data_IF_494129682881
#
_entry.id   IF_494129682881
#
_cell.length_a   1.000
_cell.length_b   1.000
_cell.length_c   1.000
_cell.angle_alpha   90.00
_cell.angle_beta   90.00
_cell.angle_gamma   90.00
#
_symmetry.space_group_name_H-M   'P 1'
#
loop_
_entity.id
_entity.type
_entity.pdbx_description
1 polymer ?
#
# COMPACT_ATOMS: atom_id res chain seq x y z
N UNK A 1 67.15 25.56 -20.32
CA UNK A 1 65.86 25.98 -19.59
C UNK A 1 64.61 25.76 -19.88
N UNK A 2 63.86 25.72 -18.94
CA UNK A 2 62.53 25.30 -18.82
C UNK A 2 61.38 24.56 -19.94
N UNK A 3 61.36 23.53 -19.92
CA UNK A 3 59.89 23.01 -20.57
C UNK A 3 58.84 23.67 -20.20
N UNK A 4 58.17 24.19 -20.51
CA UNK A 4 56.37 24.29 -19.80
C UNK A 4 55.58 23.19 -20.01
N UNK A 5 55.07 22.55 -18.53
CA UNK A 5 54.19 21.37 -18.94
C UNK A 5 52.68 22.07 -18.31
N UNK A 6 51.66 22.08 -18.91
CA UNK A 6 50.37 22.30 -18.86
C UNK A 6 49.92 20.95 -18.14
N UNK A 7 49.41 22.03 -16.79
CA UNK A 7 48.85 20.82 -15.63
C UNK A 7 47.31 21.28 -16.16
N UNK A 8 46.74 20.05 -16.93
CA UNK A 8 45.28 19.56 -16.68
C UNK A 8 44.78 18.90 -15.42
N UNK A 9 43.97 20.65 -15.30
CA UNK A 9 42.71 20.57 -13.93
C UNK A 9 41.52 19.70 -14.34
N UNK A 10 41.78 18.31 -13.71
CA UNK A 10 40.57 17.84 -13.26
C UNK A 10 39.33 18.79 -12.51
N UNK A 11 38.63 18.61 -13.31
CA UNK A 11 36.98 19.33 -12.36
C UNK A 11 36.39 17.90 -12.04
N UNK A 12 36.72 17.16 -11.02
CA UNK A 12 35.55 16.27 -10.60
C UNK A 12 34.32 17.01 -10.10
N UNK A 13 33.63 17.08 -11.21
CA UNK A 13 32.00 17.54 -10.95
C UNK A 13 31.80 16.21 -10.32
N UNK A 14 31.10 16.39 -9.08
CA UNK A 14 30.05 15.77 -8.18
C UNK A 14 28.61 15.76 -8.65
N UNK A 15 28.47 15.12 -9.42
CA UNK A 15 26.62 15.08 -9.76
C UNK A 15 26.12 14.06 -8.82
N UNK A 16 25.42 15.21 -7.83
CA UNK A 16 24.10 14.87 -7.08
C UNK A 16 23.19 14.08 -7.66
N UNK A 17 23.22 12.61 -7.89
CA UNK A 17 22.08 11.87 -8.35
C UNK A 17 20.96 12.13 -7.72
N UNK A 18 20.14 12.93 -7.61
CA UNK A 18 18.52 13.35 -7.03
C UNK A 18 17.96 12.03 -7.63
N UNK A 19 17.99 11.06 -6.69
CA UNK A 19 17.57 9.95 -6.30
C UNK A 19 15.63 10.40 -6.55
N UNK A 20 15.45 10.44 -8.01
CA UNK A 20 13.87 10.86 -8.11
C UNK A 20 13.55 9.54 -8.12
N UNK A 21 12.17 9.06 -7.33
CA UNK A 21 11.37 7.75 -7.96
C UNK A 21 11.36 7.58 -9.83
N UNK A 22 11.76 6.39 -9.63
CA UNK A 22 11.52 6.37 -11.26
C UNK A 22 10.05 5.95 -11.89
N UNK A 23 9.86 7.33 -13.22
CA UNK A 23 8.92 7.02 -14.05
C UNK A 23 8.99 5.44 -14.75
N UNK A 24 8.30 4.77 -14.29
CA UNK A 24 8.19 3.51 -14.62
C UNK A 24 8.88 2.80 -15.86
N UNK A 25 10.04 2.60 -15.18
CA UNK A 25 11.34 1.77 -15.57
C UNK A 25 11.08 0.87 -15.13
N UNK A 26 11.24 -0.50 -15.87
CA UNK A 26 11.13 -1.76 -15.40
C UNK A 26 12.46 -2.25 -15.12
N UNK A 27 12.97 -1.85 -13.69
CA UNK A 27 14.03 -2.24 -13.07
C UNK A 27 13.95 -4.09 -12.97
N UNK A 28 15.08 -5.17 -13.46
CA UNK A 28 14.95 -6.59 -12.88
C UNK A 28 14.40 -6.95 -11.53
N UNK A 29 13.91 -7.90 -11.59
CA UNK A 29 13.11 -8.11 -10.22
C UNK A 29 14.54 -8.36 -8.93
N UNK A 30 14.08 -7.81 -7.89
CA UNK A 30 15.62 -7.28 -6.89
C UNK A 30 15.23 -8.01 -6.02
N UNK A 31 14.19 -9.01 -5.75
CA UNK A 31 13.40 -9.83 -4.87
C UNK A 31 14.25 -11.32 -4.65
N UNK A 32 13.94 -12.46 -3.97
CA UNK A 32 14.44 -13.40 -3.45
C UNK A 32 14.95 -14.22 -4.85
N UNK A 33 15.92 -14.84 -5.07
CA UNK A 33 15.93 -15.81 -6.34
C UNK A 33 16.31 -16.93 -6.01
N UNK A 34 16.42 -17.51 -4.30
CA UNK A 34 16.09 -18.91 -3.72
C UNK A 34 15.41 -18.74 -2.26
N UNK A 35 14.92 -20.29 -2.45
CA UNK A 35 14.32 -20.57 -1.43
C UNK A 35 13.72 -22.41 -1.40
N UNK A 36 12.21 -22.29 -0.42
CA UNK A 36 12.16 -23.58 -0.82
C UNK A 36 11.30 -24.07 -1.56
N UNK A 37 11.53 -25.21 -1.89
CA UNK A 37 10.47 -26.05 -3.67
C UNK A 37 9.07 -25.74 -2.50
N UNK A 38 8.21 -25.56 -3.37
CA UNK A 38 6.81 -25.67 -3.23
C UNK A 38 6.34 -27.03 -2.10
N UNK A 39 6.04 -26.28 -0.74
CA UNK A 39 4.92 -27.17 0.01
C UNK A 39 3.86 -28.21 -0.54
N UNK A 40 3.89 -29.63 -0.98
CA UNK A 40 2.39 -29.69 -1.92
C UNK A 40 1.11 -30.01 -1.13
N UNK A 41 0.22 -29.47 -2.22
CA UNK A 41 -1.04 -29.57 -1.21
C UNK A 41 -1.39 -29.22 -0.26
N UNK A 42 -1.01 -27.74 0.38
CA UNK A 42 -1.39 -26.74 1.06
C UNK A 42 -2.75 -26.16 0.84
N UNK A 43 -2.99 -26.17 2.34
CA UNK A 43 -4.85 -25.12 2.27
C UNK A 43 -4.64 -23.95 2.95
N UNK A 44 -4.52 -22.90 2.81
CA UNK A 44 -4.53 -21.50 3.39
C UNK A 44 -5.23 -20.63 3.38
N UNK A 45 -5.84 -19.85 4.66
CA UNK A 45 -6.57 -19.40 4.77
C UNK A 45 -6.27 -17.66 4.74
N UNK A 46 -7.15 -16.40 3.85
CA UNK A 46 -6.80 -15.41 4.05
C UNK A 46 -8.23 -14.80 4.71
N UNK A 47 -7.50 -14.25 5.62
CA UNK A 47 -8.18 -13.49 6.73
C UNK A 47 -7.80 -11.78 5.63
N UNK A 48 -9.17 -11.79 5.39
CA UNK A 48 -9.14 -9.97 4.30
C UNK A 48 -10.25 -9.13 5.76
N UNK A 49 -9.52 -7.87 5.71
CA UNK A 49 -10.20 -6.96 6.37
C UNK A 49 -10.97 -6.58 6.37
N UNK A 50 -11.36 -6.05 5.40
CA UNK A 50 -12.31 -5.58 4.22
C UNK A 50 -11.88 -5.76 2.55
N UNK A 51 -12.86 -6.78 1.85
CA UNK A 51 -12.84 -6.68 0.82
C UNK A 51 -13.52 -5.79 -0.29
N UNK A 52 -14.50 -4.98 0.64
CA UNK A 52 -14.56 -3.39 -0.21
C UNK A 52 -12.98 -2.67 0.01
N UNK A 53 -12.32 -2.95 0.46
CA UNK A 53 -11.10 -1.92 0.07
C UNK A 53 -10.51 -2.74 -0.74
N UNK A 54 -9.75 -2.00 -2.16
CA UNK A 54 -9.52 -1.80 -3.21
C UNK A 54 -7.86 -2.83 -3.03
N UNK A 55 -6.99 -2.26 -1.54
CA UNK A 55 -5.93 -2.78 -2.08
C UNK A 55 -5.92 -4.60 -1.23
N UNK A 56 -6.64 -4.58 -0.28
CA UNK A 56 -6.86 -5.38 0.25
C UNK A 56 -7.30 -6.90 -0.63
N UNK A 57 -8.44 -6.29 -1.80
CA UNK A 57 -8.80 -6.82 -2.67
C UNK A 57 -7.67 -7.37 -3.56
N UNK A 58 -6.39 -6.53 -4.04
CA UNK A 58 -5.77 -6.45 -5.22
C UNK A 58 -4.72 -7.65 -4.44
N UNK A 59 -4.05 -7.57 -3.23
CA UNK A 59 -3.31 -8.59 -2.30
C UNK A 59 -3.94 -10.05 -2.40
N UNK A 60 -5.46 -9.94 -2.14
CA UNK A 60 -6.17 -11.22 -2.07
C UNK A 60 -5.91 -12.07 -3.32
N UNK A 61 -6.03 -11.21 -4.36
CA UNK A 61 -5.78 -11.74 -5.74
C UNK A 61 -4.60 -12.23 -5.95
N UNK A 62 -3.61 -11.97 -5.83
CA UNK A 62 -2.41 -11.75 -6.01
C UNK A 62 -2.11 -12.95 -4.99
N UNK A 63 -2.44 -13.41 -4.47
CA UNK A 63 -2.39 -14.34 -3.17
C UNK A 63 -3.26 -15.60 -4.37
N UNK A 64 -4.32 -15.46 -4.15
CA UNK A 64 -5.05 -16.41 -5.33
C UNK A 64 -3.82 -16.86 -6.18
N UNK A 65 -3.30 -15.82 -7.10
CA UNK A 65 -2.96 -16.12 -8.16
C UNK A 65 -1.99 -17.32 -7.93
N UNK A 66 -0.83 -16.79 -6.94
CA UNK A 66 0.42 -17.35 -6.65
C UNK A 66 0.06 -18.74 -6.12
N UNK A 67 -0.94 -19.04 -5.28
CA UNK A 67 -1.32 -20.07 -4.93
C UNK A 67 -1.57 -21.21 -5.75
N UNK A 68 -2.56 -20.90 -7.18
CA UNK A 68 -2.93 -21.48 -8.05
C UNK A 68 -1.28 -21.75 -8.94
N UNK A 69 -0.39 -21.02 -8.80
CA UNK A 69 1.22 -21.78 -9.55
C UNK A 69 1.62 -22.48 -8.59
N UNK A 70 1.63 -22.36 -7.18
CA UNK A 70 2.41 -23.46 -6.39
C UNK A 70 1.62 -24.26 -5.93
N UNK A 71 0.31 -24.60 -6.46
CA UNK A 71 -0.56 -25.67 -6.53
C UNK A 71 -1.07 -26.19 -4.59
N UNK A 72 -1.91 -25.06 -4.57
CA UNK A 72 -2.18 -24.86 -2.91
C UNK A 72 -4.10 -24.20 -3.20
N UNK A 73 -4.66 -24.77 -2.12
CA UNK A 73 -5.53 -24.44 -2.08
C UNK A 73 -6.16 -23.04 -1.02
N UNK A 74 -6.95 -22.22 -1.72
CA UNK A 74 -7.15 -20.78 -1.02
C UNK A 74 -8.33 -20.68 -0.46
N UNK A 75 -8.89 -20.53 0.94
CA UNK A 75 -9.83 -20.04 0.94
C UNK A 75 -9.80 -18.14 2.15
N UNK A 76 -10.71 -17.73 1.34
CA UNK A 76 -11.15 -16.46 2.29
C UNK A 76 -12.29 -16.18 2.72
N UNK A 77 -12.10 -15.35 4.03
CA UNK A 77 -12.55 -15.13 4.88
C UNK A 77 -12.59 -13.44 4.84
N UNK A 78 -13.93 -13.00 4.55
CA UNK A 78 -13.92 -11.64 5.17
C UNK A 78 -14.57 -10.82 6.03
N UNK A 79 -13.64 -9.80 6.69
CA UNK A 79 -13.76 -9.56 7.86
C UNK A 79 -14.60 -8.22 7.84
N UNK A 80 -15.28 -7.60 6.71
CA UNK A 80 -16.08 -6.68 6.23
C UNK A 80 -16.27 -5.55 6.88
N UNK A 81 -14.97 -5.15 7.07
CA UNK A 81 -14.59 -3.73 8.10
C UNK A 81 -14.88 -3.51 9.56
N UNK A 82 -15.23 -4.64 10.19
CA UNK A 82 -15.32 -4.69 11.57
C UNK A 82 -14.54 -5.73 12.48
N UNK A 83 -14.47 -4.91 13.17
CA UNK A 83 -13.17 -5.57 15.11
C UNK A 83 -13.96 -7.43 15.08
N UNK A 84 -15.50 -6.92 15.19
CA UNK A 84 -16.30 -8.49 15.44
C UNK A 84 -16.37 -9.25 14.25
N UNK A 85 -16.65 -9.10 13.07
CA UNK A 85 -16.62 -10.10 11.88
C UNK A 85 -15.34 -10.54 11.60
N UNK A 86 -13.83 -9.69 12.17
CA UNK A 86 -12.55 -10.05 12.14
C UNK A 86 -12.52 -11.33 12.33
N UNK A 87 -12.66 -11.17 14.18
CA UNK A 87 -12.56 -12.53 15.12
C UNK A 87 -13.63 -13.48 14.88
N UNK A 88 -14.87 -13.11 14.10
CA UNK A 88 -15.55 -14.24 13.56
C UNK A 88 -14.44 -14.84 13.03
N UNK A 89 -13.91 -14.57 11.74
CA UNK A 89 -13.40 -14.79 10.78
C UNK A 89 -12.10 -15.89 11.10
N UNK A 90 -11.23 -14.90 12.00
CA UNK A 90 -10.11 -15.59 13.16
C UNK A 90 -10.60 -17.42 13.69
N UNK A 91 -11.95 -17.19 14.51
CA UNK A 91 -12.56 -18.07 14.87
C UNK A 91 -13.02 -18.97 14.07
N UNK A 92 -13.23 -18.79 12.73
CA UNK A 92 -13.43 -19.69 11.80
C UNK A 92 -12.11 -20.51 10.82
N UNK A 93 -11.57 -19.49 10.72
CA UNK A 93 -9.54 -19.72 10.02
C UNK A 93 -9.18 -21.11 11.30
N UNK A 94 -9.34 -21.02 12.53
CA UNK A 94 -8.98 -21.95 13.52
C UNK A 94 -9.71 -23.32 13.43
N UNK A 95 -11.25 -23.14 13.32
CA UNK A 95 -11.96 -23.94 13.13
C UNK A 95 -11.86 -25.10 11.59
N UNK A 96 -10.84 -24.33 10.53
CA UNK A 96 -10.51 -25.16 9.42
C UNK A 96 -9.46 -25.75 9.71
N UNK A 97 -8.63 -25.22 10.28
CA UNK A 97 -7.32 -25.88 11.01
C UNK A 97 -6.16 -25.63 9.71
N UNK A 98 -6.09 -24.94 9.01
CA UNK A 98 -5.29 -24.48 7.76
C UNK A 98 -4.05 -25.20 7.81
N UNK A 99 -3.43 -25.54 6.99
CA UNK A 99 -1.71 -25.18 6.75
C UNK A 99 -1.23 -24.10 7.21
N UNK A 100 -1.72 -22.85 6.98
CA UNK A 100 -1.23 -21.32 7.29
C UNK A 100 -2.38 -20.23 7.50
N UNK A 101 -1.85 -19.64 7.62
CA UNK A 101 -2.88 -18.50 7.66
C UNK A 101 -2.25 -16.93 6.89
N UNK A 102 -2.96 -16.05 6.43
CA UNK A 102 -2.33 -14.68 5.72
C UNK A 102 -3.07 -14.11 5.99
N UNK A 103 -2.76 -12.83 7.17
CA UNK A 103 -3.61 -11.56 7.49
C UNK A 103 -3.66 -10.50 6.82
N UNK A 104 -4.35 -10.22 5.95
CA UNK A 104 -4.31 -9.04 4.88
C UNK A 104 -5.30 -7.59 5.72
N UNK A 105 -4.66 -6.95 5.86
CA UNK A 105 -5.23 -5.33 5.96
C UNK A 105 -5.86 -5.27 7.11
N UNK A 106 -5.37 -5.31 8.22
CA UNK A 106 -5.94 -5.17 9.64
C UNK A 106 -4.94 -6.05 10.86
N UNK A 107 -4.87 -4.54 11.89
CA UNK A 107 -3.52 -4.66 12.89
C UNK A 107 -3.80 -5.88 13.50
N UNK A 108 -3.04 -6.83 13.68
CA UNK A 108 -2.85 -8.06 14.59
C UNK A 108 -3.26 -7.99 16.17
N UNK A 109 -2.79 -6.61 17.05
CA UNK A 109 -2.46 -6.05 17.94
C UNK A 109 -4.26 -5.94 18.20
N UNK A 110 -4.99 -5.52 17.53
CA UNK A 110 -6.67 -5.68 17.47
C UNK A 110 -7.33 -7.00 17.71
N UNK A 111 -6.52 -8.00 17.16
CA UNK A 111 -7.00 -8.93 16.73
C UNK A 111 -6.49 -10.32 18.14
N UNK A 112 -5.54 -9.61 18.68
CA UNK A 112 -4.65 -10.58 19.73
C UNK A 112 -5.53 -11.45 20.24
N UNK A 113 -5.98 -11.26 20.98
CA UNK A 113 -6.76 -12.37 21.52
C UNK A 113 -7.25 -13.39 20.87
N UNK A 114 -7.45 -12.99 20.00
CA UNK A 114 -8.44 -14.43 18.74
C UNK A 114 -7.57 -14.78 18.30
N UNK A 115 -6.30 -14.22 17.68
CA UNK A 115 -4.83 -15.25 17.00
C UNK A 115 -3.87 -16.09 18.14
N UNK A 116 -4.43 -15.64 19.33
CA UNK A 116 -3.35 -16.43 20.61
C UNK A 116 -3.65 -18.35 20.29
N UNK A 117 -5.07 -18.56 19.43
CA UNK A 117 -5.76 -19.42 19.58
C UNK A 117 -4.85 -20.30 18.60
N UNK A 118 -4.86 -19.53 17.26
CA UNK A 118 -4.44 -19.83 16.10
C UNK A 118 -2.16 -20.09 16.30
N UNK A 119 -1.70 -19.37 17.27
CA UNK A 119 -0.20 -19.40 18.24
C UNK A 119 -0.42 -20.84 18.38
N UNK A 120 -1.10 -20.91 19.43
CA UNK A 120 -1.28 -22.50 20.41
C UNK A 120 -1.44 -23.24 19.42
N UNK A 121 -2.18 -22.99 18.65
CA UNK A 121 -2.14 -24.32 17.11
C UNK A 121 -0.88 -24.94 16.55
N UNK A 122 0.01 -23.65 16.53
CA UNK A 122 1.05 -23.87 15.42
C UNK A 122 0.80 -23.32 14.63
N UNK A 123 -0.56 -22.76 14.07
CA UNK A 123 -0.70 -22.60 12.57
C UNK A 123 0.07 -21.59 11.63
N UNK A 124 1.15 -21.56 10.91
CA UNK A 124 1.98 -20.37 10.73
C UNK A 124 1.22 -19.08 10.16
N UNK A 125 1.62 -17.72 10.32
CA UNK A 125 1.01 -16.62 10.46
C UNK A 125 2.13 -15.47 9.15
N UNK A 126 1.55 -15.49 8.40
CA UNK A 126 2.44 -14.22 7.73
C UNK A 126 1.08 -13.03 6.98
N UNK A 127 1.53 -11.86 7.34
CA UNK A 127 1.20 -10.65 6.95
C UNK A 127 0.77 -9.60 6.16
N UNK A 128 -0.28 -8.93 5.43
CA UNK A 128 0.27 -7.75 5.14
C UNK A 128 -0.92 -6.53 5.57
N UNK A 129 -0.06 -5.33 5.77
CA UNK A 129 -0.15 -4.23 6.17
C UNK A 129 -1.14 -4.57 8.15
N UNK A 130 -0.54 -5.51 8.80
CA UNK A 130 -1.06 -5.97 10.07
C UNK A 130 -0.40 -5.04 11.41
N UNK A 131 0.36 -4.02 11.34
CA UNK A 131 1.25 -3.74 12.23
C UNK A 131 2.31 -2.83 12.00
N UNK A 132 3.01 -1.97 12.82
CA UNK A 132 3.77 -1.35 12.15
C UNK A 132 5.52 -1.99 11.90
N UNK A 133 5.62 -3.00 12.56
CA UNK A 133 7.14 -3.69 12.35
C UNK A 133 7.09 -4.26 11.03
N UNK A 134 7.18 -3.74 9.95
CA UNK A 134 7.54 -4.74 8.79
C UNK A 134 8.72 -5.59 8.35
N UNK A 135 8.50 -6.96 7.34
CA UNK A 135 9.46 -7.70 7.64
C UNK A 135 9.39 -9.36 8.46
N UNK A 136 10.30 -9.50 8.58
CA UNK A 136 10.56 -10.93 9.06
C UNK A 136 9.99 -10.78 11.16
N UNK A 137 9.89 -11.69 11.49
CA UNK A 137 9.78 -11.60 13.00
C UNK A 137 8.45 -10.64 13.24
N UNK A 138 7.56 -10.75 12.74
CA UNK A 138 6.53 -9.52 13.55
C UNK A 138 5.50 -9.91 14.42
N UNK A 139 4.98 -9.30 15.91
CA UNK A 139 4.83 -9.49 16.74
C UNK A 139 3.75 -10.09 16.51
N UNK A 140 3.09 -11.12 17.50
CA UNK A 140 1.89 -12.02 17.64
C UNK A 140 2.02 -13.37 16.71
N UNK A 141 3.47 -13.80 16.68
CA UNK A 141 3.31 -14.80 16.09
C UNK A 141 3.41 -15.07 14.41
N UNK A 142 3.57 -13.76 14.04
CA UNK A 142 3.44 -13.69 12.25
C UNK A 142 5.10 -13.46 12.21
N UNK A 143 5.05 -14.65 10.93
CA UNK A 143 6.82 -15.11 10.34
C UNK A 143 6.73 -13.70 9.71
N UNK A 144 6.06 -13.22 8.77
CA UNK A 144 6.54 -11.98 7.96
C UNK A 144 5.22 -11.06 7.86
N UNK A 145 5.53 -9.92 8.11
CA UNK A 145 4.52 -8.45 7.63
C UNK A 145 5.31 -7.46 6.33
N UNK A 146 4.11 -7.96 5.11
CA UNK A 146 4.71 -7.63 4.11
C UNK A 146 4.41 -6.22 3.94
N UNK A 147 4.78 -4.64 3.44
CA UNK A 147 4.17 -3.78 3.14
C UNK A 147 5.58 -3.23 2.35
N UNK A 148 4.82 -2.02 1.96
CA UNK A 148 6.49 -1.18 1.54
C UNK A 148 6.63 0.02 2.82
N UNK A 149 7.31 1.02 2.74
CA UNK A 149 7.88 1.57 3.54
C UNK A 149 6.59 2.56 4.03
N UNK A 150 5.91 2.85 4.82
CA UNK A 150 4.88 3.79 5.23
C UNK A 150 4.79 5.19 5.04
N UNK A 151 6.54 5.29 5.40
CA UNK A 151 7.04 6.73 5.65
C UNK A 151 7.43 7.49 4.47
N UNK A 152 7.94 6.49 3.62
CA UNK A 152 8.53 7.06 2.26
C UNK A 152 6.78 7.34 1.74
N UNK A 153 6.01 6.32 1.47
CA UNK A 153 4.50 6.66 0.85
C UNK A 153 4.29 7.53 1.18
N UNK A 154 3.99 8.32 2.74
CA UNK A 154 3.95 9.82 3.51
C UNK A 154 4.39 10.41 2.86
N UNK A 155 6.07 10.52 2.41
CA UNK A 155 6.85 11.57 2.27
C UNK A 155 6.34 11.80 0.62
N UNK A 156 6.61 10.59 -0.17
CA UNK A 156 6.04 10.78 -1.71
C UNK A 156 4.89 11.54 -2.09
N UNK A 157 3.59 11.38 -1.72
CA UNK A 157 2.14 12.39 -1.43
C UNK A 157 2.52 13.08 -0.89
N UNK A 158 2.96 14.09 0.04
CA UNK A 158 2.96 15.19 0.70
C UNK A 158 3.76 16.09 -0.63
N UNK A 159 5.38 15.92 -1.04
CA UNK A 159 6.21 15.58 -2.10
C UNK A 159 5.44 16.28 -3.68
N UNK A 160 4.52 15.60 -3.59
CA UNK A 160 3.20 15.52 -5.25
C UNK A 160 2.86 16.73 -4.84
N UNK A 161 2.12 16.93 -3.89
CA UNK A 161 0.89 17.73 -3.55
C UNK A 161 1.51 19.96 -2.88
N UNK A 162 3.11 19.50 -2.65
CA UNK A 162 3.90 20.62 -2.47
C UNK A 162 4.37 20.70 -3.80
N UNK A 163 4.96 20.26 -4.67
CA UNK A 163 5.21 20.65 -6.05
C UNK A 163 4.27 20.91 -7.08
N UNK A 164 2.94 20.25 -7.10
CA UNK A 164 1.96 20.58 -7.23
C UNK A 164 1.49 21.68 -7.19
N UNK A 165 1.58 22.10 -5.85
CA UNK A 165 0.89 23.54 -5.64
C UNK A 165 1.84 24.96 -5.83
N UNK A 166 3.48 24.72 -6.30
CA UNK A 166 4.63 25.43 -6.01
C UNK A 166 4.52 25.84 -4.56
N UNK A 167 4.24 24.73 -3.72
CA UNK A 167 5.35 25.02 -2.94
C UNK A 167 4.47 25.62 -1.52
N UNK A 168 3.13 26.18 -1.61
CA UNK A 168 1.75 26.74 -0.72
C UNK A 168 0.55 25.64 -0.62
N UNK A 169 0.34 24.48 -1.15
CA UNK A 169 -1.18 23.86 -0.82
C UNK A 169 -1.34 24.27 0.15
N UNK A 170 -2.73 24.40 0.68
CA UNK A 170 -3.78 24.08 1.35
C UNK A 170 -4.46 22.92 1.67
N UNK A 171 -3.80 22.35 2.45
CA UNK A 171 -4.55 20.48 2.06
C UNK A 171 -5.47 19.99 3.48
N UNK A 172 -6.13 19.17 3.39
CA UNK A 172 -6.75 18.29 4.80
C UNK A 172 -5.99 17.23 4.35
N UNK A 173 -6.00 16.51 5.33
CA UNK A 173 -5.65 15.13 5.77
C UNK A 173 -6.60 14.50 6.24
N UNK A 174 -6.73 12.74 5.46
CA UNK A 174 -7.92 12.39 5.87
C UNK A 174 -6.97 11.18 6.47
N UNK A 175 -7.31 10.57 7.48
CA UNK A 175 -6.84 9.47 8.53
C UNK A 175 -7.85 8.76 9.00
N UNK A 176 -6.96 7.67 9.82
CA UNK A 176 -8.47 6.28 10.56
C UNK A 176 -7.30 6.36 11.99
N UNK A 177 -7.43 7.08 13.42
CA UNK A 177 -7.37 6.72 13.97
C UNK A 177 -7.40 5.07 15.33
N UNK A 178 -8.15 4.75 14.41
CA UNK A 178 -8.07 3.26 15.02
C UNK A 178 -6.97 2.56 14.71
N UNK A 179 -6.08 3.08 14.04
CA UNK A 179 -4.95 2.38 13.28
C UNK A 179 -3.53 3.28 13.75
N UNK A 180 -2.81 2.53 14.34
CA UNK A 180 -1.79 3.45 14.57
C UNK A 180 -0.83 4.56 13.48
N UNK A 181 -0.99 3.03 12.39
CA UNK A 181 0.40 3.25 11.21
C UNK A 181 -0.54 4.13 10.46
N UNK A 182 -1.99 4.77 10.64
CA UNK A 182 -2.52 5.42 10.08
C UNK A 182 -2.25 7.09 10.56
N UNK A 183 -2.23 6.59 11.70
CA UNK A 183 -1.17 7.98 12.47
C UNK A 183 -0.71 8.71 12.07
N UNK A 184 0.49 7.38 12.24
CA UNK A 184 2.00 7.72 11.79
C UNK A 184 2.29 8.01 10.64
N UNK A 185 1.30 7.98 9.71
CA UNK A 185 1.33 8.21 7.96
C UNK A 185 0.81 9.68 8.08
N UNK A 186 -0.13 9.89 8.29
CA UNK A 186 -1.05 11.31 8.78
C UNK A 186 0.11 12.35 9.15
N UNK A 187 0.55 11.83 9.94
CA UNK A 187 1.39 13.23 11.11
C UNK A 187 2.85 12.96 10.03
N UNK A 188 3.04 11.96 9.38
CA UNK A 188 4.22 12.28 8.56
C UNK A 188 3.84 13.25 7.37
N UNK A 189 2.83 12.95 6.48
CA UNK A 189 2.47 13.97 5.48
C UNK A 189 1.66 15.34 6.49
N UNK A 190 1.42 15.56 7.49
CA UNK A 190 1.33 16.92 8.19
C UNK A 190 2.38 17.57 7.83
N UNK A 191 3.71 16.96 9.11
CA UNK A 191 5.12 17.58 9.22
C UNK A 191 5.51 18.03 7.56
N UNK A 192 5.74 16.76 6.80
CA UNK A 192 6.39 17.14 5.63
C UNK A 192 5.38 18.43 4.50
N UNK A 193 4.12 18.47 5.14
CA UNK A 193 3.49 19.40 4.16
C UNK A 193 3.97 20.69 4.86
N UNK A 194 3.81 20.89 6.35
CA UNK A 194 4.47 22.12 6.74
C UNK A 194 6.04 22.52 7.06
N UNK A 195 6.65 21.84 6.79
CA UNK A 195 8.02 21.85 6.42
C UNK A 195 8.44 22.15 5.07
N UNK A 196 7.47 21.94 4.11
CA UNK A 196 7.51 22.56 2.81
C UNK A 196 7.03 23.77 3.05
N UNK A 197 6.65 24.17 3.49
CA UNK A 197 5.65 25.97 3.57
C UNK A 197 4.17 25.60 3.00
N UNK A 198 3.88 24.64 3.00
CA UNK A 198 2.30 24.53 2.98
C UNK A 198 1.55 25.08 4.41
N UNK A 199 0.21 24.46 4.04
CA UNK A 199 -0.60 24.68 5.28
C UNK A 199 -1.56 23.61 5.36
N UNK A 200 -1.74 23.04 6.91
CA UNK A 200 -2.52 21.32 6.78
C UNK A 200 -3.92 22.26 7.58
N UNK A 201 -5.12 22.66 6.25
CA UNK A 201 -6.10 22.93 7.13
C UNK A 201 -7.20 21.97 8.16
N UNK A 202 -6.81 21.31 7.75
CA UNK A 202 -7.52 20.19 8.67
C UNK A 202 -6.95 18.86 8.75
N UNK A 203 -6.98 18.23 9.66
CA UNK A 203 -6.76 16.96 10.00
C UNK A 203 -7.90 15.93 10.34
N UNK A 204 -8.08 15.28 9.37
CA UNK A 204 -9.95 14.81 9.71
C UNK A 204 -9.41 13.11 10.23
N UNK A 205 -10.07 12.80 11.12
CA UNK A 205 -10.15 11.82 11.72
C UNK A 205 -11.24 10.75 11.41
N UNK A 206 -11.67 9.82 10.42
CA UNK A 206 -12.85 9.58 9.72
C UNK A 206 -12.34 7.91 9.28
N UNK A 207 -13.26 6.58 10.17
CA UNK A 207 -13.16 5.55 9.67
C UNK A 207 -13.32 4.70 8.43
N UNK A 208 -11.83 4.14 7.60
CA UNK A 208 -12.06 4.16 6.31
C UNK A 208 -12.79 3.17 6.04
N UNK A 209 -13.62 2.15 7.00
CA UNK A 209 -14.55 1.36 7.00
C UNK A 209 -16.39 1.76 6.64
N UNK A 210 -16.10 3.24 7.12
CA UNK A 210 -17.25 4.07 6.58
C UNK A 210 -17.22 4.75 5.91
N UNK A 211 -16.39 5.18 5.31
CA UNK A 211 -15.82 6.36 4.07
C UNK A 211 -17.36 6.15 2.65
N UNK A 212 -17.76 5.51 2.58
CA UNK A 212 -19.27 5.19 2.01
C UNK A 212 -19.91 6.21 2.67
N UNK A 213 -19.96 6.44 3.85
CA UNK A 213 -21.65 6.88 4.51
C UNK A 213 -21.04 8.21 4.93
N UNK A 214 -19.63 8.41 5.59
CA UNK A 214 -18.91 9.56 5.12
C UNK A 214 -18.47 10.55 4.53
N UNK A 215 -18.16 10.16 3.16
CA UNK A 215 -17.10 11.00 2.88
C UNK A 215 -17.97 11.94 2.11
N UNK A 216 -19.35 11.75 1.49
CA UNK A 216 -20.38 12.76 0.79
C UNK A 216 -20.59 13.90 1.53
N UNK A 217 -20.87 13.96 2.74
CA UNK A 217 -21.49 15.02 3.65
C UNK A 217 -20.10 15.55 4.02
N UNK A 218 -18.69 14.87 4.15
CA UNK A 218 -17.95 15.27 5.02
C UNK A 218 -17.23 16.10 4.07
N UNK A 219 -16.90 16.50 2.57
CA UNK A 219 -16.77 16.95 1.65
C UNK A 219 -17.26 17.86 1.52
N UNK A 220 -19.12 18.34 1.33
CA UNK A 220 -19.75 19.40 1.31
C UNK A 220 -19.55 20.27 2.29
N UNK A 221 -19.03 19.56 3.83
CA UNK A 221 -18.66 20.20 5.28
C UNK A 221 -17.90 21.33 4.86
N UNK A 222 -16.73 20.38 4.53
CA UNK A 222 -15.15 20.99 4.25
C UNK A 222 -15.01 21.76 3.16
N UNK A 223 -15.71 21.85 1.65
CA UNK A 223 -15.75 22.52 0.73
C UNK A 223 -16.68 23.67 1.47
N UNK A 224 -17.71 24.13 2.30
CA UNK A 224 -18.15 25.12 2.79
C UNK A 224 -17.43 25.91 3.77
N UNK A 225 -16.47 24.97 4.76
CA UNK A 225 -15.35 25.46 5.50
C UNK A 225 -14.20 26.29 4.84
N UNK A 226 -13.84 25.75 3.69
CA UNK A 226 -12.57 26.35 3.74
C UNK A 226 -12.01 26.71 1.71
N UNK A 227 -13.21 26.45 1.26
CA UNK A 227 -13.36 26.69 0.02
C UNK A 227 -12.35 26.99 -0.82
N UNK A 228 -11.57 28.20 -1.64
CA UNK A 228 -10.81 28.11 -2.31
C UNK A 228 -9.66 27.83 -1.85
N UNK A 229 -9.30 27.26 -0.24
CA UNK A 229 -8.60 27.43 0.70
C UNK A 229 -7.69 25.71 0.23
N UNK A 230 -8.91 25.06 0.47
CA UNK A 230 -8.79 23.74 0.24
C UNK A 230 -8.39 23.22 -1.12
N UNK A 231 -7.12 23.50 -1.98
CA UNK A 231 -6.57 23.16 -2.68
C UNK A 231 -6.08 22.46 -2.83
N UNK A 232 -5.83 20.82 -1.99
CA UNK A 232 -5.41 19.60 -2.25
C UNK A 232 -5.85 18.64 -0.88
N UNK A 233 -6.29 17.71 -0.84
CA UNK A 233 -6.47 16.40 -0.25
C UNK A 233 -5.47 15.62 0.11
N UNK A 234 -4.83 14.94 1.13
CA UNK A 234 -3.84 14.27 1.64
C UNK A 234 -4.90 12.73 1.93
N UNK A 235 -4.82 11.39 2.08
CA UNK A 235 -5.12 10.52 2.74
C UNK A 235 -4.14 9.25 2.88
N UNK A 236 -4.74 8.39 3.85
CA UNK A 236 -3.88 7.44 3.93
C UNK A 236 -3.55 6.31 3.28
N UNK A 237 -4.99 6.12 2.58
CA UNK A 237 -5.63 4.71 1.39
C UNK A 237 -6.62 6.07 0.71
N UNK A 238 -6.32 4.89 -0.84
CA UNK A 238 -7.30 5.51 -1.61
C UNK A 238 -9.19 5.22 -1.47
N UNK A 239 -9.48 4.37 -0.66
CA UNK A 239 -10.69 4.90 -0.70
C UNK A 239 -11.35 5.72 0.03
N UNK A 240 -10.91 6.47 0.84
CA UNK A 240 -11.41 7.97 0.73
C UNK A 240 -11.73 8.66 -0.32
N UNK A 241 -11.10 8.67 -1.74
CA UNK A 241 -11.80 8.89 -3.05
C UNK A 241 -12.72 8.51 -3.36
N UNK A 242 -13.19 7.24 -2.93
CA UNK A 242 -13.97 6.51 -3.72
C UNK A 242 -15.29 7.37 -3.78
N UNK A 243 -15.33 8.11 -2.87
CA UNK A 243 -16.71 8.51 -2.45
C UNK A 243 -17.28 10.16 -2.26
N UNK A 244 -16.08 10.62 -2.66
CA UNK A 244 -15.74 12.16 -2.38
C UNK A 244 -16.29 12.53 -4.09
N UNK A 245 -15.84 11.84 -5.18
CA UNK A 245 -16.56 13.00 -6.23
C UNK A 245 -18.08 12.96 -6.68
N UNK A 246 -18.57 12.29 -5.85
CA UNK A 246 -20.16 13.12 -6.16
C UNK A 246 -20.41 14.38 -5.50
N UNK A 247 -20.20 14.55 -4.11
CA UNK A 247 -20.04 15.82 -3.73
C UNK A 247 -19.62 17.02 -4.87
N UNK A 248 -18.43 16.86 -5.11
CA UNK A 248 -17.28 17.46 -6.04
C UNK A 248 -18.06 18.51 -6.99
N UNK A 249 -18.99 17.18 -7.58
CA UNK A 249 -19.78 17.59 -9.05
C UNK A 249 -21.01 18.35 -8.35
N UNK A 250 -21.44 17.95 -7.76
CA UNK A 250 -22.68 18.74 -6.68
C UNK A 250 -22.56 20.13 -7.02
N UNK A 251 -21.22 19.99 -6.50
CA UNK A 251 -20.59 21.71 -5.90
C UNK A 251 -20.09 22.87 -7.11
N UNK A 252 -20.29 21.87 -8.58
CA UNK A 252 -19.74 22.32 -9.79
C UNK A 252 -18.14 22.33 -10.02
N UNK A 253 -17.22 20.95 -9.10
CA UNK A 253 -16.48 20.91 -9.21
C UNK A 253 -16.09 19.85 -10.55
N UNK A 254 -15.41 20.57 -11.67
CA UNK A 254 -14.54 19.52 -12.23
C UNK A 254 -13.46 18.17 -11.86
N UNK A 255 -13.61 17.01 -12.77
CA UNK A 255 -12.79 15.61 -12.50
C UNK A 255 -11.11 16.72 -11.62
N UNK A 256 -10.98 17.25 -12.45
CA UNK A 256 -9.37 17.51 -12.47
C UNK A 256 -9.18 19.13 -11.55
N UNK A 257 -10.61 19.42 -11.17
CA UNK A 257 -10.81 20.94 -10.20
C UNK A 257 -9.94 20.71 -8.51
N UNK A 258 -10.02 21.58 -8.35
CA UNK A 258 -9.29 21.72 -6.48
C UNK A 258 -10.55 21.32 -5.89
N UNK A 259 -10.75 20.54 -4.65
CA UNK A 259 -9.29 20.02 -4.40
C UNK A 259 -8.46 18.53 -4.93
N UNK A 260 -7.19 19.05 -5.10
CA UNK A 260 -6.65 17.42 -6.40
C UNK A 260 -6.43 17.12 -5.25
N UNK A 261 -6.68 15.49 -5.23
CA UNK A 261 -7.05 14.30 -3.98
C UNK A 261 -5.81 13.68 -4.34
N UNK A 262 -4.55 13.32 -3.58
CA UNK A 262 -4.15 12.54 -3.67
C UNK A 262 -3.57 11.35 -2.37
N UNK A 263 -3.27 10.23 -2.41
CA UNK A 263 -3.19 9.38 -1.22
C UNK A 263 -1.73 8.63 -1.38
N UNK A 264 -1.46 9.11 -0.02
CA UNK A 264 -0.16 7.87 0.68
C UNK A 264 -0.86 6.19 0.62
N UNK A 265 -1.62 5.88 -0.65
CA UNK A 265 -2.84 4.50 -0.61
C UNK A 265 -1.99 3.25 -1.83
N UNK A 266 -2.97 2.19 -1.17
CA UNK A 266 -2.16 0.90 -1.70
C UNK A 266 -2.34 0.71 -3.45
N UNK A 267 -2.65 1.93 -4.25
CA UNK A 267 -3.11 1.67 -5.72
C UNK A 267 -4.17 0.91 -6.23
N UNK A 268 -5.29 1.12 -5.49
CA UNK A 268 -6.35 0.43 -6.07
C UNK A 268 -6.92 0.27 -7.75
N UNK A 269 -7.62 -0.39 -7.99
CA UNK A 269 -8.20 -0.09 -9.39
C UNK A 269 -9.05 0.99 -9.66
N UNK A 270 -9.81 1.09 -8.87
CA UNK A 270 -10.71 2.43 -8.41
C UNK A 270 -9.90 3.46 -8.67
N UNK A 271 -9.05 3.79 -7.88
CA UNK A 271 -8.00 4.60 -8.14
C UNK A 271 -7.00 5.11 -9.13
N UNK A 272 -6.63 3.71 -9.72
CA UNK A 272 -6.14 3.72 -10.75
C UNK A 272 -7.24 4.28 -12.17
N UNK A 273 -8.65 4.12 -11.91
CA UNK A 273 -9.32 4.28 -13.36
C UNK A 273 -9.51 5.66 -13.39
N UNK A 274 -9.68 6.54 -11.83
CA UNK A 274 -9.99 7.86 -11.47
C UNK A 274 -9.01 8.46 -12.05
N UNK A 275 -7.41 8.26 -11.94
CA UNK A 275 -6.17 8.64 -11.96
C UNK A 275 -6.05 8.97 -13.60
N UNK A 276 -6.50 7.86 -14.19
CA UNK A 276 -6.75 7.75 -15.70
C UNK A 276 -7.45 8.29 -16.02
N UNK A 277 -8.80 8.63 -16.19
CA UNK A 277 -10.09 9.51 -16.20
C UNK A 277 -9.96 10.97 -16.03
N UNK A 278 -8.96 11.40 -15.26
CA UNK A 278 -8.89 12.56 -14.52
C UNK A 278 -10.05 12.65 -13.95
N UNK A 279 -10.32 11.67 -12.99
CA UNK A 279 -11.77 11.85 -12.23
C UNK A 279 -11.52 11.81 -10.61
N UNK A 280 -11.56 13.43 -10.27
CA UNK A 280 -11.45 13.77 -8.43
C UNK A 280 -10.30 12.47 -7.44
N UNK A 281 -9.44 12.23 -8.32
CA UNK A 281 -8.03 11.74 -7.59
C UNK A 281 -7.03 12.08 -8.65
N UNK A 282 -5.89 12.77 -8.34
CA UNK A 282 -4.58 13.00 -9.50
C UNK A 282 -3.42 12.21 -9.34
N UNK A 283 -3.82 11.53 -8.07
CA UNK A 283 -2.13 10.68 -8.05
C UNK A 283 -2.71 9.41 -6.73
N UNK A 284 -1.81 8.33 -6.88
CA UNK A 284 -1.86 7.16 -6.00
C UNK A 284 -0.56 6.81 -5.74
N UNK A 285 0.30 6.76 -4.40
CA UNK A 285 1.61 6.26 -4.12
C UNK A 285 1.21 4.40 -3.57
N UNK A 286 1.12 4.14 -5.17
CA UNK A 286 0.72 2.64 -5.20
C UNK A 286 1.86 1.24 -4.84
N UNK A 287 1.29 0.48 -3.89
CA UNK A 287 2.11 -0.29 -3.59
C UNK A 287 2.07 -1.95 -4.98
N UNK A 288 2.83 -2.20 -5.13
CA UNK A 288 2.89 -3.93 -5.93
C UNK A 288 1.77 -5.06 -5.40
N UNK A 289 0.56 -4.94 -5.39
CA UNK A 289 -0.46 -5.23 -4.74
C UNK A 289 -0.59 -6.77 -5.58
N UNK A 290 0.06 -7.12 -6.59
CA UNK A 290 -0.19 -8.89 -7.30
C UNK A 290 0.95 -9.28 -6.33
N UNK A 291 2.54 -8.76 -6.73
CA UNK A 291 3.62 -8.67 -6.35
C UNK A 291 3.52 -9.02 -4.69
N UNK A 292 3.29 -8.28 -3.95
CA UNK A 292 2.95 -8.38 -2.15
C UNK A 292 2.15 -9.81 -2.34
N UNK A 293 0.56 -10.34 -3.10
CA UNK A 293 0.62 -11.44 -2.92
C UNK A 293 0.87 -12.91 -3.03
N UNK A 294 2.05 -13.00 -4.35
CA UNK A 294 2.73 -13.63 -4.26
C UNK A 294 3.95 -13.67 -3.20
N UNK A 295 4.41 -12.59 -2.85
CA UNK A 295 5.72 -12.83 -1.90
C UNK A 295 4.94 -13.22 -0.68
N UNK A 296 3.32 -12.55 -0.40
CA UNK A 296 3.25 -13.63 0.90
C UNK A 296 3.23 -15.10 0.89
N UNK A 297 2.57 -15.84 0.06
CA UNK A 297 2.56 -17.35 -0.48
C UNK A 297 4.43 -17.46 -0.47
N UNK A 298 5.12 -16.73 -0.85
CA UNK A 298 6.61 -17.41 -0.78
C UNK A 298 7.11 -16.91 0.44
N UNK A 299 7.06 -15.84 1.64
CA UNK A 299 7.20 -16.27 2.97
C UNK A 299 6.36 -17.34 3.63
N UNK A 300 5.00 -17.19 3.36
CA UNK A 300 4.15 -18.79 4.14
C UNK A 300 4.75 -20.03 3.84
N UNK A 301 5.56 -20.08 2.62
CA UNK A 301 6.13 -21.62 1.83
C UNK A 301 7.17 -22.17 3.09
N UNK A 302 7.62 -20.35 2.91
CA UNK A 302 9.14 -20.51 4.44
C UNK A 302 8.79 -20.88 5.51
N UNK A 303 7.81 -20.50 5.74
CA UNK A 303 7.23 -20.51 7.76
C UNK A 303 6.99 -21.78 7.85
N UNK A 304 6.06 -22.55 6.93
CA UNK A 304 5.53 -23.99 6.62
C UNK A 304 6.64 -24.93 7.02
N UNK A 305 7.88 -24.72 6.03
CA UNK A 305 8.65 -25.83 6.29
C UNK A 305 10.28 -25.04 6.88
N UNK A 306 10.29 -24.46 8.29
CA UNK A 306 11.07 -24.16 8.95
C UNK A 306 12.00 -23.50 8.09
N UNK A 307 12.08 -22.67 7.10
CA UNK A 307 13.13 -21.81 6.61
C UNK A 307 12.82 -20.52 7.06
N UNK A 308 14.23 -19.94 6.52
CA UNK A 308 14.26 -18.11 6.93
C UNK A 308 13.45 -17.69 6.25
N UNK A 309 12.73 -16.11 6.72
CA UNK A 309 12.20 -15.01 6.10
C UNK A 309 13.18 -14.76 4.96
N UNK A 310 12.62 -14.08 3.92
CA UNK A 310 13.18 -13.86 2.60
C UNK A 310 13.73 -12.60 2.97
N UNK A 311 13.49 -11.27 4.21
CA UNK A 311 13.76 -10.29 4.31
C UNK A 311 13.48 -9.43 3.23
N UNK A 312 12.79 -9.44 1.44
CA UNK A 312 12.54 -8.69 0.92
C UNK A 312 11.07 -7.61 1.55
N UNK A 313 11.28 -6.34 0.63
CA UNK A 313 11.07 -5.36 1.12
C UNK A 313 10.32 -4.43 -0.32
N UNK A 314 9.48 -4.43 -0.83
CA UNK A 314 8.95 -3.65 -2.10
C UNK A 314 8.81 -2.61 -2.09
N UNK A 315 9.23 -1.34 -3.18
CA UNK A 315 9.14 -0.16 -3.45
C UNK A 315 8.09 0.00 -3.93
N UNK A 316 7.23 1.19 -2.82
CA UNK A 316 6.13 2.04 -3.68
C UNK A 316 6.72 2.77 -5.38
N UNK A 317 5.30 3.30 -6.09
CA UNK A 317 5.60 3.72 -7.09
C UNK A 317 4.33 5.12 -7.10
N UNK A 318 4.80 6.30 -7.53
CA UNK A 318 3.73 7.25 -7.59
C UNK A 318 3.76 6.86 -8.80
N UNK A 319 2.04 7.11 -9.04
CA UNK A 319 0.85 6.79 -10.46
C UNK A 319 0.40 8.05 -10.31
N UNK A 320 0.84 8.72 -11.38
CA UNK A 320 0.21 9.70 -11.99
C UNK A 320 -0.58 9.85 -13.51
N UNK A 321 -1.97 10.72 -13.93
CA UNK A 321 -2.31 10.46 -15.22
C UNK A 321 -1.09 10.29 -16.14
N UNK A 322 -0.22 11.20 -16.23
CA UNK A 322 1.00 11.25 -16.86
C UNK A 322 1.88 9.56 -17.51
N UNK A 323 2.29 9.59 -16.00
CA UNK A 323 3.10 8.06 -16.10
C UNK A 323 2.05 6.55 -16.50
N UNK A 324 0.76 7.06 -16.42
CA UNK A 324 -0.59 6.05 -16.82
C UNK A 324 -0.05 6.22 -18.63
N UNK A 325 0.03 7.35 -18.93
CA UNK A 325 -0.37 7.44 -20.44
C UNK A 325 0.54 6.54 -21.19
N UNK A 326 -0.20 5.56 -21.86
CA UNK A 326 0.47 4.20 -22.89
C UNK A 326 0.43 2.78 -21.94
N UNK A 327 0.15 2.68 -20.90
CA UNK A 327 -0.37 1.63 -20.11
C UNK A 327 -1.24 0.88 -19.81
N UNK A 328 -1.40 -0.24 -20.25
CA UNK A 328 -2.61 -0.97 -20.11
C UNK A 328 -2.94 -1.39 -18.58
N UNK A 329 -4.55 -1.59 -18.25
CA UNK A 329 -4.86 -1.99 -17.08
C UNK A 329 -5.14 -0.71 -16.07
N UNK A 330 -4.98 -1.05 -14.79
CA UNK A 330 -5.58 -0.52 -13.94
C UNK A 330 -5.30 -0.79 -12.25
N UNK A 331 -3.71 -1.54 -12.46
CA UNK A 331 -2.92 -2.02 -11.12
C UNK A 331 -1.76 -1.61 -11.35
N UNK A 332 -0.91 -1.54 -10.47
CA UNK A 332 0.96 -1.35 -10.57
C UNK A 332 0.95 -2.84 -9.82
N UNK A 333 1.25 -3.33 -11.66
CA UNK A 333 1.73 -4.87 -11.38
C UNK A 333 2.91 -4.87 -12.20
N UNK A 334 4.36 -4.73 -11.68
CA UNK A 334 5.58 -4.61 -12.35
C UNK A 334 5.86 -5.79 -13.29
N UNK A 335 6.26 -5.84 -14.14
CA UNK A 335 6.33 -6.62 -14.90
C UNK A 335 7.48 -6.86 -15.47
N UNK A 336 8.84 -7.20 -14.37
CA UNK A 336 10.29 -7.20 -13.86
C UNK A 336 10.83 -8.62 -13.65
N UNK A 337 9.51 -9.62 -14.00
CA UNK A 337 9.92 -11.01 -13.78
C UNK A 337 9.57 -11.70 -12.53
N UNK A 338 8.87 -11.32 -11.51
CA UNK A 338 8.79 -12.03 -10.60
C UNK A 338 7.90 -13.16 -9.96
N UNK A 339 6.65 -13.68 -10.75
CA UNK A 339 6.17 -14.60 -11.41
C UNK A 339 7.08 -15.51 -11.60
N UNK A 340 8.03 -15.81 -12.43
CA UNK A 340 8.89 -16.50 -13.42
C UNK A 340 9.67 -16.59 -11.93
N UNK A 341 10.31 -15.90 -11.48
CA UNK A 341 11.47 -15.87 -10.03
C UNK A 341 10.68 -16.68 -9.14
N UNK A 342 9.34 -16.38 -8.58
CA UNK A 342 8.94 -17.31 -7.43
C UNK A 342 8.79 -18.47 -8.11
N UNK A 343 8.32 -19.18 -9.23
CA UNK A 343 7.90 -20.24 -10.05
C UNK A 343 9.02 -20.92 -9.64
N UNK A 344 10.25 -20.21 -10.30
CA UNK A 344 11.54 -21.40 -10.44
C UNK A 344 11.98 -21.57 -8.71
N UNK A 345 11.49 -20.83 -8.14
CA UNK A 345 12.42 -21.28 -6.58
C UNK A 345 11.11 -22.51 -5.85
N UNK A 346 10.18 -22.52 -6.56
CA UNK A 346 8.66 -23.02 -6.47
C UNK A 346 9.31 -24.74 -7.12
N UNK A 347 9.86 -24.48 -8.07
CA UNK A 347 10.23 -25.67 -9.08
C UNK A 347 8.82 -25.90 -9.60
N UNK A 348 7.83 -24.83 -10.19
CA UNK A 348 6.80 -25.19 -10.58
C UNK A 348 6.90 -24.17 -12.28
#
# INVERSE_FOLDING_TARGET
>A
MLKRTLLNGLLAGTFLVAVGVPAFAQDAFDGPTTGPKAAEGKTIVVLAGDLKNGGILGVTTGIEEAAAKIGWTVKVLDGAGSVQSRSGAVGQALALNPDGIVINGFDAAEQQTALEGVTAAKIPMVSWHSGPKIGCDAPGGIFANVSTDAMQVSDVAAKWALDDAGGKPGVVIFTDSTYQIAIDKADRMKAAIEAGGGTVLEYVDTPIAETSTRMGPLTTTLLQKYGASWTHSLAINDLYFDFMGPSLAAAGIDGKGAPKNGSAGDGSEAAFQRIRSGQYQAVTVAEPLNLQGWQLVDELNRAVQGEACSGYVTAPALVTEAGLAGTEGNAFDPNNGYREAYAAIWGK
#
